data_IF_469145108289
#
_entry.id   IF_469145108289
#
_cell.length_a   1.000
_cell.length_b   1.000
_cell.length_c   1.000
_cell.angle_alpha   90.00
_cell.angle_beta   90.00
_cell.angle_gamma   90.00
#
_symmetry.space_group_name_H-M   'P 1'
#
loop_
_entity.id
_entity.type
_entity.pdbx_description
1 polymer ?
#
# COMPACT_ATOMS: atom_id res chain seq x y z
N UNK A 1 8.24 11.36 -8.30
CA UNK A 1 8.74 10.52 -7.72
C UNK A 1 9.60 10.65 -6.65
N UNK A 2 9.74 9.82 -5.95
CA UNK A 2 10.65 9.40 -4.52
C UNK A 2 11.89 9.90 -4.94
N UNK A 3 12.78 10.46 -4.07
CA UNK A 3 13.56 11.26 -4.10
C UNK A 3 14.92 10.38 -2.81
N UNK A 4 16.04 10.35 -3.17
CA UNK A 4 17.06 9.71 -2.70
C UNK A 4 16.89 10.64 -1.43
N UNK A 5 17.38 9.47 0.28
CA UNK A 5 17.46 8.42 0.38
C UNK A 5 16.16 7.60 0.65
N UNK A 6 14.72 8.03 0.13
CA UNK A 6 13.59 7.07 0.84
C UNK A 6 13.38 6.24 -0.32
N UNK A 7 13.73 5.78 -0.82
CA UNK A 7 13.30 4.42 -1.82
C UNK A 7 12.72 3.22 -0.86
N UNK A 8 12.07 3.34 0.16
CA UNK A 8 11.36 2.10 0.80
C UNK A 8 10.30 1.53 -0.01
N UNK A 9 10.58 0.45 -0.59
CA UNK A 9 9.69 -0.23 -0.88
C UNK A 9 8.82 -1.60 0.18
N UNK A 10 7.26 -1.56 -0.06
CA UNK A 10 6.64 -3.16 0.59
C UNK A 10 6.13 -3.57 -0.33
N UNK A 11 6.18 -5.32 -0.01
CA UNK A 11 4.99 -5.74 -0.56
C UNK A 11 4.12 -6.12 0.76
N UNK A 12 2.90 -6.20 0.03
CA UNK A 12 1.68 -6.96 1.32
C UNK A 12 0.41 -7.59 0.53
N UNK A 13 0.19 -8.57 0.98
CA UNK A 13 -1.21 -8.91 0.45
C UNK A 13 -2.46 -7.87 1.16
N UNK A 14 -3.13 -7.48 0.02
CA UNK A 14 -4.42 -6.63 0.43
C UNK A 14 -5.58 -8.08 0.09
N UNK A 15 -6.66 -7.87 1.57
CA UNK A 15 -7.66 -8.71 1.13
C UNK A 15 -8.81 -8.10 1.50
N UNK A 16 -9.89 -7.82 0.77
CA UNK A 16 -10.68 -6.80 0.45
C UNK A 16 -11.78 -7.17 1.60
N UNK A 17 -12.68 -6.36 2.50
CA UNK A 17 -13.23 -6.42 3.91
C UNK A 17 -14.83 -5.93 3.53
N UNK A 18 -14.93 -5.00 2.55
CA UNK A 18 -15.83 -4.30 1.76
C UNK A 18 -15.37 -3.17 1.03
N UNK A 19 -16.46 -2.34 0.08
CA UNK A 19 -16.44 -1.54 -0.78
C UNK A 19 -15.06 -0.78 -0.63
N UNK A 20 -14.83 -0.42 0.76
CA UNK A 20 -13.86 0.93 0.87
C UNK A 20 -12.94 0.39 1.71
N UNK A 21 -12.96 -0.69 2.33
CA UNK A 21 -11.57 -1.45 3.48
C UNK A 21 -11.10 -2.46 3.04
N UNK A 22 -9.58 -2.87 2.99
CA UNK A 22 -9.20 -3.74 3.14
C UNK A 22 -8.20 -4.20 4.69
N UNK A 23 -7.72 -5.20 4.65
CA UNK A 23 -6.97 -5.98 5.34
C UNK A 23 -5.81 -5.98 5.04
N UNK A 24 -4.99 -5.65 4.97
CA UNK A 24 -2.83 -5.60 4.90
C UNK A 24 -2.48 -6.41 5.25
N UNK A 25 -1.45 -7.71 5.17
CA UNK A 25 -0.41 -8.32 5.67
C UNK A 25 0.99 -7.97 4.72
N UNK A 26 1.44 -7.44 5.76
CA UNK A 26 3.07 -7.19 5.19
C UNK A 26 3.68 -8.34 4.94
N UNK A 27 4.36 -8.65 4.22
CA UNK A 27 5.30 -9.96 3.68
C UNK A 27 6.87 -9.44 3.78
N UNK A 28 7.07 -8.23 2.78
CA UNK A 28 8.75 -8.08 2.80
C UNK A 28 8.60 -6.37 2.85
N UNK A 29 10.00 -5.76 3.21
CA UNK A 29 10.21 -4.48 3.54
C UNK A 29 11.25 -4.24 2.80
N UNK A 30 11.84 -3.47 1.79
CA UNK A 30 13.32 -3.70 1.02
C UNK A 30 13.62 -1.89 1.76
N UNK A 31 14.60 -1.93 2.32
CA UNK A 31 15.70 -0.70 2.68
C UNK A 31 16.32 -0.04 2.12
N UNK A 32 16.50 0.78 1.61
CA UNK A 32 17.13 1.43 0.45
C UNK A 32 17.35 0.59 -1.07
N UNK A 33 15.85 0.36 -1.33
CA UNK A 33 15.48 -1.05 -2.34
C UNK A 33 16.28 -2.16 -2.56
N UNK A 34 17.55 -2.93 -1.47
CA UNK A 34 18.15 -3.97 -1.80
C UNK A 34 18.35 -4.66 -0.82
N UNK A 35 17.86 -4.29 0.77
CA UNK A 35 17.80 -4.99 1.82
C UNK A 35 16.40 -5.65 2.15
N UNK A 36 15.93 -7.06 1.65
CA UNK A 36 15.03 -7.39 2.17
C UNK A 36 14.84 -7.80 3.54
N UNK A 37 13.75 -7.46 4.38
CA UNK A 37 13.38 -7.87 5.58
C UNK A 37 11.95 -8.36 5.72
N UNK A 38 11.95 -9.36 5.86
CA UNK A 38 10.53 -10.25 6.10
C UNK A 38 9.63 -9.67 7.50
N UNK A 39 8.43 -9.08 6.87
CA UNK A 39 8.02 -8.83 8.04
C UNK A 39 7.26 -9.78 9.22
N UNK A 40 7.21 -9.62 10.43
CA UNK A 40 6.70 -10.98 11.75
C UNK A 40 5.18 -11.28 10.90
N UNK A 41 5.09 -12.47 11.25
CA UNK A 41 3.62 -12.87 11.26
C UNK A 41 2.28 -12.05 12.04
N UNK A 42 3.01 -10.51 12.76
CA UNK A 42 1.81 -9.79 13.57
C UNK A 42 1.49 -8.70 12.42
N UNK A 43 2.58 -8.31 11.44
CA UNK A 43 2.37 -6.78 10.91
C UNK A 43 1.25 -7.08 9.72
N UNK A 44 0.41 -6.85 10.35
CA UNK A 44 -0.81 -6.52 9.87
C UNK A 44 -1.65 -5.20 9.71
N UNK A 45 -2.10 -4.76 9.22
CA UNK A 45 -3.24 -3.46 9.36
C UNK A 45 -4.45 -3.60 8.49
N UNK A 46 -5.20 -2.08 8.28
CA UNK A 46 -5.96 -2.02 7.92
C UNK A 46 -5.98 -0.70 6.90
N UNK A 47 -6.81 -0.65 5.83
CA UNK A 47 -6.98 0.81 5.30
C UNK A 47 -8.00 0.75 4.85
N UNK A 48 -8.51 2.12 4.95
CA UNK A 48 -9.78 2.74 4.85
C UNK A 48 -9.49 3.85 3.43
N UNK A 49 -10.28 3.74 2.53
CA UNK A 49 -10.15 3.80 1.10
C UNK A 49 -11.03 4.86 0.57
N UNK A 50 -10.79 6.06 -0.06
CA UNK A 50 -11.63 6.78 -0.32
C UNK A 50 -11.11 7.60 -1.79
N UNK A 51 -11.51 6.92 -2.93
CA UNK A 51 -11.01 7.78 -4.27
C UNK A 51 -11.93 9.24 -4.47
N UNK A 52 -10.79 10.05 -4.55
CA UNK A 52 -11.18 11.51 -5.24
C UNK A 52 -11.43 12.05 -6.38
N UNK A 53 -10.73 11.08 -7.12
CA UNK A 53 -11.07 10.64 -9.13
C UNK A 53 -10.51 9.76 -9.03
N UNK A 54 -10.40 9.22 -10.83
CA UNK A 54 -9.92 8.49 -11.21
C UNK A 54 -8.45 8.10 -11.08
N UNK A 55 -7.24 8.77 -10.48
CA UNK A 55 -6.44 9.01 -10.60
C UNK A 55 -5.26 8.96 -9.42
N UNK A 56 -7.06 9.74 -8.38
CA UNK A 56 -5.89 9.72 -6.54
C UNK A 56 -6.91 9.49 -5.73
N UNK A 57 -6.33 8.77 -5.07
CA UNK A 57 -7.09 8.26 -3.56
C UNK A 57 -6.59 8.81 -2.45
N UNK A 58 -6.74 8.84 -1.35
CA UNK A 58 -6.19 9.18 0.05
C UNK A 58 -6.91 8.12 0.78
N UNK A 59 -6.33 7.32 1.70
CA UNK A 59 -5.95 6.11 2.69
C UNK A 59 -5.85 6.49 3.90
N UNK A 60 -6.61 5.79 4.53
CA UNK A 60 -6.47 6.10 6.77
C UNK A 60 -5.88 4.36 6.82
N UNK A 61 -4.71 4.26 7.28
CA UNK A 61 -4.11 3.13 8.20
C UNK A 61 -4.50 2.88 9.43
N UNK A 62 -4.97 2.22 9.93
CA UNK A 62 -5.38 1.60 11.52
C UNK A 62 -4.81 2.14 12.53
N UNK A 63 -3.29 2.60 12.28
CA UNK A 63 -2.08 3.20 13.13
C UNK A 63 -2.05 4.63 12.51
N UNK A 64 -3.13 4.94 11.95
CA UNK A 64 -2.87 6.70 11.85
C UNK A 64 -1.98 7.48 10.93
N UNK A 65 -1.79 6.42 10.08
CA UNK A 65 -1.11 6.76 8.69
C UNK A 65 -1.97 7.28 7.82
N UNK A 66 -1.50 8.34 6.92
CA UNK A 66 -2.45 9.03 5.76
C UNK A 66 -1.63 8.43 4.54
N UNK A 67 -2.55 8.32 3.73
CA UNK A 67 -1.88 7.68 2.23
C UNK A 67 -2.29 8.16 0.92
N UNK A 68 -1.33 9.07 0.04
CA UNK A 68 -2.45 9.70 -0.65
C UNK A 68 -1.36 9.28 -1.93
N UNK A 69 -2.22 8.39 -2.67
CA UNK A 69 -1.73 7.57 -4.04
C UNK A 69 -2.13 8.14 -5.45
N UNK A 70 -1.53 8.65 -6.49
CA UNK A 70 -1.79 8.77 -7.65
C UNK A 70 -1.79 7.49 -8.27
N UNK A 71 -2.83 6.72 -9.41
CA UNK A 71 -2.24 6.49 -10.28
C UNK A 71 -1.71 6.52 -11.42
N UNK A 72 -0.59 5.36 -11.24
CA UNK A 72 0.50 5.23 -12.32
C UNK A 72 0.30 4.54 -13.48
N UNK A 73 -0.89 3.89 -13.71
CA UNK A 73 -1.46 3.09 -15.35
C UNK A 73 -3.13 3.18 -14.99
N UNK A 74 -3.69 3.83 -15.89
CA UNK A 74 -5.50 4.01 -15.54
C UNK A 74 -5.53 3.07 -16.80
N UNK A 75 -4.77 2.33 -17.32
CA UNK A 75 -5.15 1.04 -17.96
C UNK A 75 -4.77 -0.21 -17.66
N UNK A 76 -4.74 -0.30 -16.12
CA UNK A 76 -4.11 -1.84 -15.94
C UNK A 76 -5.68 -2.25 -15.23
N UNK A 77 -5.41 -3.91 -15.16
CA UNK A 77 -6.72 -4.52 -15.36
C UNK A 77 -5.87 -5.35 -14.47
N UNK A 78 -6.16 -6.17 -12.99
CA UNK A 78 -5.61 -7.06 -12.45
C UNK A 78 -6.03 -8.20 -13.05
N UNK A 79 -5.06 -9.43 -13.39
CA UNK A 79 -5.72 -10.65 -14.38
C UNK A 79 -6.66 -11.11 -13.56
N UNK A 80 -7.47 -11.94 -14.50
CA UNK A 80 -8.56 -12.78 -13.27
C UNK A 80 -7.65 -14.68 -13.47
#
# INVERSE_FOLDING_TARGET
MESWPFFNQVTADLTPLNARKVAVKFDVFKIFGLIPVKAPGRARGELDITYLDEELRASRGDKGNLFILKMVDPSYRVPV
#
